data_IF_210656316206
#
_entry.id   IF_210656316206
#
_cell.length_a   1.000
_cell.length_b   1.000
_cell.length_c   1.000
_cell.angle_alpha   90.00
_cell.angle_beta   90.00
_cell.angle_gamma   90.00
#
_symmetry.space_group_name_H-M   'P 1'
#
loop_
_entity.id
_entity.type
_entity.pdbx_description
1 polymer ?
#
# COMPACT_ATOMS: atom_id res chain seq x y z
N UNK A 1 37.50 7.87 54.75
CA UNK A 1 36.16 7.45 53.94
C UNK A 1 35.58 8.50 52.86
N UNK A 2 36.29 8.34 51.82
CA UNK A 2 36.03 9.02 50.76
C UNK A 2 34.57 9.00 50.51
N UNK A 3 33.74 10.02 49.71
CA UNK A 3 32.31 10.12 49.38
C UNK A 3 32.25 9.62 48.23
N UNK A 4 31.89 8.55 47.43
CA UNK A 4 31.99 8.10 46.46
C UNK A 4 30.32 8.63 45.99
N UNK A 5 30.66 9.98 45.00
CA UNK A 5 29.64 10.32 43.81
C UNK A 5 28.39 9.49 44.11
N UNK A 6 27.30 10.70 44.39
CA UNK A 6 26.05 10.16 44.49
C UNK A 6 25.66 10.88 43.29
N UNK A 7 26.97 11.32 41.94
CA UNK A 7 25.95 12.14 40.77
C UNK A 7 26.22 11.47 39.79
N UNK A 8 26.61 10.63 39.35
CA UNK A 8 26.89 9.36 38.48
C UNK A 8 25.43 9.08 38.56
N UNK A 9 24.37 8.54 39.13
CA UNK A 9 23.38 7.73 39.36
C UNK A 9 22.13 8.32 38.42
N UNK A 10 22.18 9.77 39.04
CA UNK A 10 20.82 10.82 38.06
C UNK A 10 20.78 11.26 36.63
N UNK A 11 22.34 11.22 35.62
CA UNK A 11 22.17 10.62 34.69
C UNK A 11 21.92 9.82 33.64
N UNK A 12 22.30 8.46 34.33
CA UNK A 12 21.72 7.16 34.00
C UNK A 12 19.83 7.21 34.13
N UNK A 13 19.23 7.45 35.31
CA UNK A 13 18.11 7.86 35.03
C UNK A 13 17.49 8.67 34.16
N UNK A 14 17.77 9.66 34.16
CA UNK A 14 17.14 10.99 33.13
C UNK A 14 17.47 10.22 31.89
N UNK A 15 18.93 9.42 31.19
CA UNK A 15 19.02 9.12 30.16
C UNK A 15 17.82 8.17 29.53
N UNK A 16 17.58 7.38 30.65
CA UNK A 16 16.55 6.28 30.42
C UNK A 16 14.64 6.89 30.37
N UNK A 17 14.70 8.02 31.16
CA UNK A 17 13.14 8.87 31.21
C UNK A 17 13.65 9.45 29.63
N UNK A 18 14.34 9.65 29.22
CA UNK A 18 14.78 10.82 28.01
C UNK A 18 14.52 9.96 26.91
N UNK A 19 15.29 8.52 26.79
CA UNK A 19 14.62 7.33 26.10
C UNK A 19 13.51 6.82 25.76
N UNK A 20 12.70 6.67 27.50
CA UNK A 20 11.57 6.21 27.08
C UNK A 20 10.21 7.05 26.59
N UNK A 21 10.53 8.45 26.85
CA UNK A 21 9.29 8.96 26.62
C UNK A 21 9.52 9.90 24.88
N UNK A 22 10.84 9.27 24.18
CA UNK A 22 11.17 9.47 22.84
C UNK A 22 10.49 8.53 22.30
N UNK A 23 11.01 7.27 22.40
CA UNK A 23 10.03 6.18 22.03
C UNK A 23 8.63 5.78 21.98
N UNK A 24 8.22 6.34 23.77
CA UNK A 24 6.70 6.32 23.37
C UNK A 24 5.80 7.27 22.50
N UNK A 25 6.45 8.58 22.50
CA UNK A 25 5.92 9.22 21.47
C UNK A 25 6.55 9.16 19.59
N UNK A 26 7.70 8.83 19.57
CA UNK A 26 7.59 8.07 18.31
C UNK A 26 6.43 7.26 18.18
N UNK A 27 6.51 6.27 18.50
CA UNK A 27 5.43 4.87 18.91
C UNK A 27 3.99 5.30 18.17
N UNK A 28 3.84 6.67 18.86
CA UNK A 28 2.30 7.42 18.62
C UNK A 28 2.46 7.79 17.33
N UNK A 29 3.60 8.50 16.92
CA UNK A 29 3.47 8.73 15.45
C UNK A 29 3.41 8.26 14.59
N UNK A 30 4.20 6.92 14.51
CA UNK A 30 4.01 5.59 13.81
C UNK A 30 2.45 5.49 13.17
N UNK A 31 1.89 4.91 14.47
CA UNK A 31 0.75 4.64 14.67
C UNK A 31 -0.31 6.01 13.75
N UNK A 32 0.10 7.27 14.25
CA UNK A 32 -1.25 8.07 14.05
C UNK A 32 -0.53 8.15 11.89
N UNK A 33 0.19 7.96 11.64
CA UNK A 33 0.32 7.92 10.03
C UNK A 33 0.25 6.75 9.45
N UNK A 34 -0.07 5.55 10.01
CA UNK A 34 -0.32 4.73 9.84
C UNK A 34 -2.28 4.50 9.63
N UNK A 35 -2.29 5.46 10.51
CA UNK A 35 -3.98 5.66 10.49
C UNK A 35 -4.33 6.81 9.33
N UNK A 36 -3.52 7.39 8.94
CA UNK A 36 -3.88 8.52 7.84
C UNK A 36 -3.70 7.64 6.71
N UNK A 37 -2.61 6.76 6.01
CA UNK A 37 -2.11 5.57 5.34
C UNK A 37 -3.39 4.86 4.96
N UNK A 38 -4.16 4.22 5.96
CA UNK A 38 -5.18 3.45 5.82
C UNK A 38 -6.48 4.56 5.62
N UNK A 39 -6.62 5.60 6.00
CA UNK A 39 -7.60 6.14 5.58
C UNK A 39 -7.66 6.65 3.99
N UNK A 40 -6.09 7.55 3.92
CA UNK A 40 -6.25 7.65 2.55
C UNK A 40 -6.64 6.60 1.09
N UNK A 41 -6.03 5.26 2.20
CA UNK A 41 -6.42 3.67 1.38
C UNK A 41 -7.22 3.88 1.11
N UNK A 42 -8.53 3.85 1.80
CA UNK A 42 -9.72 3.27 1.85
C UNK A 42 -10.78 4.30 1.21
N UNK A 43 -10.94 5.65 1.17
CA UNK A 43 -10.88 6.79 0.32
C UNK A 43 -10.47 6.21 -1.01
N UNK A 44 -9.20 6.24 -1.08
CA UNK A 44 -8.41 5.91 -2.22
C UNK A 44 -9.59 4.95 -3.47
N UNK A 45 -9.04 3.64 -3.08
CA UNK A 45 -9.86 2.41 -3.41
C UNK A 45 -11.40 2.50 -3.84
N UNK A 46 -12.67 3.17 -2.77
CA UNK A 46 -13.73 3.67 -3.07
C UNK A 46 -13.81 4.54 -4.37
N UNK A 47 -12.49 5.57 -4.24
CA UNK A 47 -13.10 6.73 -5.49
C UNK A 47 -12.61 5.90 -6.66
N UNK A 48 -11.72 5.13 -6.61
CA UNK A 48 -10.82 4.60 -8.06
C UNK A 48 -12.12 3.30 -8.35
N UNK A 49 -12.62 2.70 -7.33
CA UNK A 49 -13.93 2.02 -7.70
C UNK A 49 -15.24 2.39 -8.74
N UNK A 50 -15.50 4.08 -7.74
CA UNK A 50 -16.22 4.29 -8.50
C UNK A 50 -16.31 5.29 -9.70
N UNK A 51 -15.17 5.48 -9.99
CA UNK A 51 -14.53 6.30 -11.32
C UNK A 51 -14.84 4.98 -12.63
N UNK A 52 -13.91 3.73 -11.79
CA UNK A 52 -13.94 2.32 -12.73
C UNK A 52 -15.10 2.65 -13.53
N UNK A 53 -16.17 2.11 -12.29
CA UNK A 53 -17.61 1.83 -12.49
C UNK A 53 -18.75 3.08 -13.31
N UNK A 54 -18.20 3.99 -12.72
CA UNK A 54 -18.72 5.08 -14.06
C UNK A 54 -18.09 5.54 -15.31
N UNK A 55 -17.07 5.21 -15.32
CA UNK A 55 -16.47 5.31 -16.77
C UNK A 55 -16.27 3.82 -17.67
N UNK A 56 -17.68 2.71 -17.58
CA UNK A 56 -17.70 2.04 -17.76
C UNK A 56 -16.56 0.16 -18.19
N UNK A 57 -16.09 0.79 -16.95
CA UNK A 57 -14.57 -0.36 -17.32
C UNK A 57 -15.17 -2.22 -17.05
N UNK A 58 -16.15 -2.31 -17.43
CA UNK A 58 -16.86 -3.76 -17.39
C UNK A 58 -17.05 -4.25 -18.80
N UNK A 59 -16.72 -3.86 -19.78
CA UNK A 59 -17.07 -4.26 -21.07
C UNK A 59 -15.85 -5.45 -21.98
N UNK A 60 -14.74 -5.58 -21.13
CA UNK A 60 -14.02 -6.54 -21.36
C UNK A 60 -13.26 -7.32 -19.98
N UNK A 61 -13.34 -8.46 -20.35
CA UNK A 61 -12.66 -9.36 -19.07
C UNK A 61 -11.22 -9.09 -18.63
N UNK A 62 -10.59 -8.07 -19.19
CA UNK A 62 -9.59 -7.68 -18.23
C UNK A 62 -9.87 -6.50 -17.49
N UNK A 63 -10.69 -6.16 -17.89
CA UNK A 63 -11.50 -4.38 -17.12
C UNK A 63 -11.53 -5.03 -15.45
N UNK A 64 -12.40 -5.87 -15.27
CA UNK A 64 -13.13 -6.45 -14.18
C UNK A 64 -11.54 -6.88 -13.29
N UNK A 65 -10.42 -6.94 -13.50
CA UNK A 65 -8.94 -7.57 -13.06
C UNK A 65 -8.78 -5.95 -11.82
N UNK A 66 -8.84 -4.99 -12.36
CA UNK A 66 -8.91 -3.85 -10.88
C UNK A 66 -10.21 -3.53 -10.30
N UNK A 67 -11.19 -3.96 -10.78
CA UNK A 67 -12.56 -4.06 -9.53
C UNK A 67 -13.07 -5.28 -8.73
N UNK A 68 -12.11 -6.36 -9.14
CA UNK A 68 -11.97 -7.39 -8.56
C UNK A 68 -10.95 -7.55 -7.12
N UNK A 69 -9.42 -6.71 -7.68
CA UNK A 69 -8.45 -6.03 -6.97
C UNK A 69 -8.92 -5.34 -5.32
N UNK A 70 -9.86 -4.41 -6.07
CA UNK A 70 -10.40 -3.45 -5.12
C UNK A 70 -11.11 -4.05 -4.41
N UNK A 71 -12.15 -4.73 -4.69
CA UNK A 71 -13.11 -6.10 -4.16
C UNK A 71 -12.33 -6.44 -3.08
N UNK A 72 -11.33 -7.68 -3.41
CA UNK A 72 -10.61 -8.10 -2.44
C UNK A 72 -10.09 -7.53 -1.61
N UNK A 73 -8.92 -6.35 -1.92
CA UNK A 73 -8.29 -5.82 -1.02
C UNK A 73 -9.45 -5.30 0.13
N UNK A 74 -10.59 -4.67 0.21
CA UNK A 74 -11.56 -4.71 0.78
C UNK A 74 -12.06 -5.39 2.12
N UNK A 75 -12.27 -6.71 1.46
CA UNK A 75 -12.39 -8.29 2.00
C UNK A 75 -11.76 -8.25 2.87
N UNK A 76 -9.96 -8.65 2.11
CA UNK A 76 -8.55 -8.65 3.23
C UNK A 76 -9.04 -7.89 4.34
N UNK A 77 -9.15 -6.38 4.59
CA UNK A 77 -8.71 -5.52 4.97
C UNK A 77 -10.20 -5.58 5.81
N UNK A 78 -11.05 -6.27 5.86
CA UNK A 78 -12.31 -6.58 6.80
C UNK A 78 -12.32 -7.58 7.58
N UNK A 79 -11.50 -8.78 6.89
CA UNK A 79 -10.98 -9.67 7.84
C UNK A 79 -9.95 -9.33 8.52
N UNK A 80 -8.94 -8.82 8.04
CA UNK A 80 -7.69 -8.02 9.62
C UNK A 80 -8.14 -7.50 10.68
N UNK A 81 -9.26 -6.85 9.78
CA UNK A 81 -9.67 -5.80 11.13
C UNK A 81 -10.44 -6.98 12.59
N UNK A 82 -11.32 -8.14 11.75
CA UNK A 82 -11.73 -9.00 12.53
C UNK A 82 -10.42 -9.96 13.29
N UNK A 83 -9.51 -10.43 12.39
CA UNK A 83 -8.75 -11.42 13.00
C UNK A 83 -7.52 -10.64 13.57
N UNK A 84 -7.23 -9.81 13.55
CA UNK A 84 -5.82 -9.15 13.33
C UNK A 84 -5.14 -9.95 13.31
N UNK A 85 -4.30 -10.38 12.71
CA UNK A 85 -3.38 -11.83 12.38
C UNK A 85 -2.87 -11.29 11.31
N UNK A 86 -1.42 -12.02 11.51
CA UNK A 86 -0.30 -11.68 10.69
C UNK A 86 -0.41 -12.64 9.14
N UNK A 87 -1.37 -13.50 8.99
CA UNK A 87 -1.61 -14.10 7.52
C UNK A 87 -2.15 -13.46 6.92
N UNK A 88 -3.77 -12.66 7.45
CA UNK A 88 -4.57 -11.27 6.94
C UNK A 88 -3.99 -10.37 6.23
N UNK A 89 -2.73 -9.93 7.37
CA UNK A 89 -1.52 -9.04 7.04
C UNK A 89 -0.97 -9.24 5.59
N UNK A 90 -0.16 -10.54 5.42
CA UNK A 90 0.50 -11.00 4.51
C UNK A 90 -0.46 -10.80 3.32
N UNK A 91 -1.76 -11.49 3.09
CA UNK A 91 -3.03 -11.38 2.26
C UNK A 91 -2.64 -9.90 1.47
N UNK A 92 -2.85 -9.02 2.54
CA UNK A 92 -3.18 -7.57 2.23
C UNK A 92 -2.04 -7.05 1.47
N UNK A 93 -0.75 -7.59 1.83
CA UNK A 93 0.56 -7.26 1.49
C UNK A 93 0.73 -7.74 -0.33
N UNK A 94 0.41 -9.08 -0.09
CA UNK A 94 0.52 -9.62 -1.33
C UNK A 94 -0.73 -8.83 -2.29
N UNK A 95 -2.14 -8.58 -2.05
CA UNK A 95 -3.01 -7.71 -2.64
C UNK A 95 -2.36 -6.22 -2.93
N UNK A 96 -1.25 -5.57 -2.03
CA UNK A 96 -1.42 -4.34 -2.35
C UNK A 96 0.53 -4.84 -3.46
N UNK A 97 0.87 -5.65 -3.78
CA UNK A 97 1.52 -6.04 -5.00
C UNK A 97 1.09 -6.17 -6.00
N UNK A 98 0.04 -7.12 -6.23
CA UNK A 98 -1.11 -7.17 -7.42
C UNK A 98 -1.77 -5.81 -7.86
N UNK A 99 -1.83 -5.31 -6.68
CA UNK A 99 -2.22 -3.45 -7.26
C UNK A 99 -0.92 -3.06 -8.40
N UNK A 100 -0.41 -3.06 -8.06
CA UNK A 100 1.24 -2.58 -8.37
C UNK A 100 1.53 -3.31 -10.01
N UNK A 101 1.20 -4.57 -10.20
CA UNK A 101 1.47 -5.15 -11.25
C UNK A 101 0.45 -5.06 -11.84
N UNK A 102 -1.07 -5.16 -11.74
CA UNK A 102 -2.18 -4.53 -12.17
C UNK A 102 -2.16 -3.28 -12.82
N UNK A 103 -1.44 -2.01 -11.84
CA UNK A 103 -1.51 -1.00 -12.95
C UNK A 103 -0.11 -0.68 -13.26
N UNK A 104 0.78 -1.57 -13.11
CA UNK A 104 1.82 -1.18 -14.50
C UNK A 104 1.05 -2.32 -15.64
N UNK A 105 0.82 -3.26 -15.80
CA UNK A 105 0.03 -3.58 -16.97
C UNK A 105 -1.48 -2.88 -17.36
N UNK A 106 -1.78 -2.60 -16.62
CA UNK A 106 -3.03 -1.68 -17.31
C UNK A 106 -2.27 -0.13 -17.79
N UNK A 107 -1.47 0.10 -17.69
CA UNK A 107 -0.53 1.56 -18.43
C UNK A 107 0.07 1.17 -19.72
N UNK A 108 0.42 -0.04 -19.38
CA UNK A 108 1.01 -0.73 -21.07
C UNK A 108 -0.19 -1.49 -22.08
N UNK A 109 -1.40 -1.87 -21.72
CA UNK A 109 -2.33 -1.94 -22.28
C UNK A 109 -3.31 -0.79 -22.78
N UNK A 110 -3.33 0.06 -22.28
CA UNK A 110 -3.42 1.68 -22.67
C UNK A 110 -2.76 2.02 -23.30
N UNK A 111 -1.70 2.39 -23.13
CA UNK A 111 -0.70 3.06 -24.19
C UNK A 111 -0.74 1.99 -25.43
N UNK A 112 -0.82 0.65 -25.80
CA UNK A 112 -0.62 -0.28 -26.87
C UNK A 112 -2.26 0.10 -27.35
N UNK A 113 -3.47 0.27 -26.85
CA UNK A 113 -4.35 0.45 -27.51
C UNK A 113 -4.74 1.92 -27.82
N UNK A 114 -4.24 3.33 -27.72
CA UNK A 114 -3.48 4.08 -27.73
C UNK A 114 -3.56 4.52 -29.15
N UNK A 115 -2.11 3.90 -29.64
CA UNK A 115 -1.07 3.31 -30.47
C UNK A 115 -1.92 3.31 -31.48
N UNK A 116 -2.75 2.00 -31.24
CA UNK A 116 -3.78 1.09 -32.54
C UNK A 116 -4.37 1.84 -32.73
N UNK A 117 -5.57 2.92 -32.04
CA UNK A 117 -6.40 4.05 -32.37
C UNK A 117 -5.53 5.08 -33.25
N UNK A 118 -4.26 6.09 -32.81
CA UNK A 118 -3.95 6.74 -33.67
C UNK A 118 -3.34 6.03 -34.88
N UNK A 119 -2.87 4.92 -34.82
CA UNK A 119 -2.69 4.76 -36.25
C UNK A 119 -3.36 4.25 -37.28
N UNK A 120 -4.77 3.81 -36.56
CA UNK A 120 -5.88 3.57 -37.99
C UNK A 120 -6.42 4.83 -37.98
N UNK A 121 -6.38 5.91 -37.30
CA UNK A 121 -6.63 7.50 -37.73
C UNK A 121 -5.56 7.56 -38.17
N UNK A 122 -4.32 7.50 -38.39
CA UNK A 122 -3.28 8.17 -39.18
C UNK A 122 -2.32 7.57 -39.02
N UNK A 123 -2.26 6.61 -40.58
CA UNK A 123 -0.85 5.41 -40.55
C UNK A 123 0.41 5.71 -40.81
N UNK A 124 0.65 6.93 -41.06
CA UNK A 124 1.97 7.37 -41.40
C UNK A 124 2.42 7.89 -40.09
N UNK A 125 1.90 7.88 -38.74
CA UNK A 125 2.14 8.82 -37.80
C UNK A 125 3.49 7.85 -37.24
N UNK A 126 4.79 8.23 -36.85
CA UNK A 126 5.95 7.23 -36.32
C UNK A 126 6.46 7.95 -35.07
N UNK A 127 7.56 7.14 -34.58
CA UNK A 127 8.50 7.63 -33.53
C UNK A 127 8.02 8.60 -32.19
N UNK A 128 8.54 9.80 -32.31
CA UNK A 128 8.45 10.66 -31.28
C UNK A 128 6.85 11.39 -31.07
N UNK A 129 6.31 11.32 -32.48
CA UNK A 129 5.16 11.93 -32.75
C UNK A 129 3.98 11.21 -32.12
N UNK A 130 4.32 9.59 -32.57
CA UNK A 130 2.96 8.59 -32.27
C UNK A 130 2.90 8.60 -30.82
N UNK A 131 4.56 8.54 -30.23
CA UNK A 131 4.34 8.05 -28.37
C UNK A 131 3.51 9.31 -27.68
N UNK A 132 4.02 10.61 -28.62
CA UNK A 132 3.20 11.80 -27.86
C UNK A 132 1.75 11.63 -27.78
N UNK A 133 1.63 11.21 -29.15
CA UNK A 133 -0.57 11.21 -29.41
C UNK A 133 -0.89 9.84 -28.44
N UNK A 134 -0.11 9.39 -28.63
CA UNK A 134 -0.24 7.65 -27.60
C UNK A 134 -0.45 8.04 -26.45
N UNK A 135 0.41 8.93 -25.63
CA UNK A 135 0.46 9.13 -24.27
C UNK A 135 -0.69 10.00 -23.53
N UNK A 136 -0.83 11.42 -24.79
CA UNK A 136 -2.08 12.20 -24.44
C UNK A 136 -3.48 11.33 -25.12
N UNK A 137 -3.37 10.23 -25.09
CA UNK A 137 -4.74 9.69 -26.62
C UNK A 137 -5.66 9.64 -25.37
N UNK A 138 -6.84 10.22 -26.42
CA UNK A 138 -8.07 10.30 -26.26
C UNK A 138 -9.31 9.09 -25.59
N UNK A 139 -8.69 7.82 -25.95
CA UNK A 139 -9.55 6.72 -25.55
C UNK A 139 -8.87 6.89 -23.87
N UNK A 140 -9.73 6.76 -22.99
CA UNK A 140 -9.61 6.28 -21.30
C UNK A 140 -9.58 5.59 -20.84
N UNK A 141 -8.83 5.60 -19.03
CA UNK A 141 -8.05 6.73 -18.91
C UNK A 141 -6.66 5.94 -18.22
N UNK A 142 -5.34 6.36 -18.61
CA UNK A 142 -4.32 5.83 -17.90
C UNK A 142 -3.94 5.77 -16.21
N UNK A 143 -5.16 7.32 -16.05
CA UNK A 143 -4.98 7.52 -14.54
C UNK A 143 -5.37 6.40 -13.69
N UNK A 144 -6.32 5.50 -13.87
CA UNK A 144 -6.63 4.75 -13.00
C UNK A 144 -5.59 3.58 -12.96
N UNK A 145 -4.98 3.15 -14.01
CA UNK A 145 -4.25 2.57 -14.05
C UNK A 145 -2.96 3.18 -13.07
N UNK A 146 -2.32 4.36 -13.07
CA UNK A 146 -1.52 5.58 -11.85
C UNK A 146 -2.29 5.27 -10.85
N UNK A 147 -3.42 5.18 -10.40
CA UNK A 147 -4.11 5.15 -9.17
C UNK A 147 -3.83 4.01 -8.59
N UNK A 148 -3.80 2.68 -9.22
CA UNK A 148 -3.89 1.71 -8.97
C UNK A 148 -2.18 1.37 -8.21
N UNK A 149 -1.40 2.01 -8.87
CA UNK A 149 0.12 1.60 -8.45
C UNK A 149 0.06 2.36 -6.88
N UNK A 150 -0.01 3.62 -7.08
CA UNK A 150 -0.45 4.56 -5.95
C UNK A 150 -0.80 4.35 -4.84
N UNK A 151 -2.26 3.71 -4.87
CA UNK A 151 -2.54 2.66 -3.51
C UNK A 151 -2.16 1.65 -3.66
N UNK A 152 -1.95 0.93 -4.36
CA UNK A 152 -0.91 -0.66 -3.98
C UNK A 152 0.52 0.04 -3.05
N UNK A 153 1.16 1.05 -3.46
CA UNK A 153 2.45 1.36 -2.61
C UNK A 153 1.79 2.07 -1.39
N UNK A 154 0.86 2.91 -1.18
CA UNK A 154 0.90 3.20 -0.14
C UNK A 154 -0.04 2.02 0.91
N UNK A 155 -0.65 0.91 0.53
CA UNK A 155 -1.01 0.07 1.45
C UNK A 155 0.32 -0.27 1.33
N UNK A 156 1.00 -0.57 0.89
CA UNK A 156 2.22 -1.55 1.26
C UNK A 156 3.54 -0.85 2.40
N UNK A 157 3.42 0.83 2.04
CA UNK A 157 3.94 1.31 3.32
C UNK A 157 2.56 1.48 4.45
N UNK A 158 1.44 0.93 4.22
CA UNK A 158 1.09 1.06 5.39
C UNK A 158 1.35 -0.40 6.33
N UNK A 159 1.20 -1.55 5.34
CA UNK A 159 2.37 -2.67 6.01
C UNK A 159 3.48 -2.84 6.49
N UNK A 160 3.89 -1.83 6.36
CA UNK A 160 5.44 -1.72 6.62
C UNK A 160 6.19 -2.01 7.64
N UNK A 161 7.06 -2.83 8.39
CA UNK A 161 7.21 -2.96 9.78
C UNK A 161 5.67 -3.16 10.86
N UNK A 162 5.11 -3.63 9.85
CA UNK A 162 3.71 -3.82 10.75
C UNK A 162 3.61 -4.20 12.17
N UNK A 163 3.01 -3.92 13.30
CA UNK A 163 3.35 -4.26 14.45
C UNK A 163 3.07 -5.86 15.07
N UNK A 164 1.71 -6.01 14.24
CA UNK A 164 1.35 -7.66 14.09
C UNK A 164 2.09 -8.62 13.85
N UNK A 165 3.35 -8.36 13.02
CA UNK A 165 4.28 -9.30 12.57
C UNK A 165 5.45 -9.40 13.80
N UNK A 166 5.39 -8.58 14.83
CA UNK A 166 6.35 -8.73 15.88
C UNK A 166 5.78 -9.19 16.88
N UNK A 167 4.35 -8.56 17.21
CA UNK A 167 3.48 -9.65 18.32
C UNK A 167 3.56 -11.00 18.10
N UNK A 168 3.21 -11.87 16.76
CA UNK A 168 3.23 -13.00 16.32
C UNK A 168 4.41 -13.57 16.84
N UNK A 169 6.19 -13.18 16.57
CA UNK A 169 7.27 -13.49 16.53
C UNK A 169 7.53 -13.79 18.38
N UNK A 170 6.81 -13.22 19.39
CA UNK A 170 7.13 -13.18 20.87
C UNK A 170 5.78 -14.40 21.36
N UNK A 171 4.80 -14.67 20.57
CA UNK A 171 4.09 -15.42 20.79
C UNK A 171 4.37 -17.08 20.50
N UNK A 172 5.14 -17.14 19.28
CA UNK A 172 5.86 -18.20 19.37
C UNK A 172 7.18 -19.08 20.32
N UNK A 173 7.86 -17.84 20.68
CA UNK A 173 8.70 -18.14 22.03
C UNK A 173 8.53 -18.67 23.15
N UNK A 174 7.21 -18.16 23.65
CA UNK A 174 6.69 -18.47 24.41
C UNK A 174 6.18 -19.49 24.48
N UNK A 175 5.38 -20.12 23.67
CA UNK A 175 4.78 -21.43 23.67
C UNK A 175 6.07 -22.80 23.26
N UNK A 176 6.96 -22.36 22.97
CA UNK A 176 8.27 -23.34 22.83
C UNK A 176 8.80 -23.96 24.23
N UNK A 177 8.83 -22.42 24.95
CA UNK A 177 9.32 -22.64 26.77
C UNK A 177 8.72 -23.46 27.49
N UNK A 178 7.39 -23.81 27.26
CA UNK A 178 6.45 -24.48 27.97
C UNK A 178 6.21 -26.14 27.43
N UNK A 179 7.15 -26.45 26.91
CA UNK A 179 7.11 -28.07 26.37
C UNK A 179 8.43 -28.60 26.45
N UNK A 180 8.90 -28.44 27.87
CA UNK A 180 10.29 -28.74 28.73
C UNK A 180 10.18 -29.03 29.60
#
# INVERSE_FOLDING_TARGET
MPKVSLMEHSSFTEQLRTFSINEHGENAKITTLRGFLLAIFIIGVHGAGAELLLLGHTEDGRQWIPLLLILLSLLVLGWHFAVRGPTSMRVFQVTMLLFVISGFAGLFLHYQGNVEFELEMYPSLRGLELFRKAIKGTTPPTLAAGTMIQLGLLGLAYTYRHPVFVKSAGKKSNHNGEKQ
#
